data_IF_060489836367
#
_entry.id   IF_060489836367
#
_cell.length_a   1.000
_cell.length_b   1.000
_cell.length_c   1.000
_cell.angle_alpha   90.00
_cell.angle_beta   90.00
_cell.angle_gamma   90.00
#
_symmetry.space_group_name_H-M   'P 1'
#
loop_
_entity.id
_entity.type
_entity.pdbx_description
1 polymer ?
#
# COMPACT_ATOMS: atom_id res chain seq x y z
N UNK A 1 4.37 -9.51 14.23
CA UNK A 1 2.98 -9.13 13.61
C UNK A 1 3.39 -7.41 13.66
N UNK A 2 3.41 -6.78 12.81
CA UNK A 2 4.06 -5.69 12.77
C UNK A 2 3.06 -4.34 12.79
N UNK A 3 1.41 -4.90 12.91
CA UNK A 3 0.56 -3.89 12.89
C UNK A 3 -0.23 -4.19 14.09
N UNK A 4 -0.50 -3.44 15.04
CA UNK A 4 -0.82 -3.39 16.13
C UNK A 4 -2.44 -3.05 16.49
N UNK A 5 -3.28 -4.02 16.53
CA UNK A 5 -5.05 -3.82 16.82
C UNK A 5 -5.67 -4.94 15.42
N UNK A 6 -6.90 -4.95 15.99
CA UNK A 6 -7.77 -6.00 14.87
C UNK A 6 -7.31 -5.40 13.19
N UNK A 7 -7.35 -6.44 12.45
CA UNK A 7 -7.17 -6.24 11.39
C UNK A 7 -7.18 -7.66 10.21
N UNK A 8 -7.62 -7.36 9.35
CA UNK A 8 -7.39 -8.85 8.31
C UNK A 8 -6.71 -8.03 6.88
N UNK A 9 -5.90 -9.03 6.70
CA UNK A 9 -5.13 -8.97 5.17
C UNK A 9 -6.23 -10.13 4.12
N UNK A 10 -5.86 -9.04 2.91
CA UNK A 10 -6.68 -9.96 1.64
C UNK A 10 -5.67 -10.26 0.53
N UNK A 11 -5.65 -11.27 -0.26
CA UNK A 11 -4.61 -11.25 -1.25
C UNK A 11 -5.50 -10.58 -2.11
N UNK A 12 -4.82 -9.96 -3.50
CA UNK A 12 -4.38 -9.45 -4.14
C UNK A 12 -4.38 -10.44 -6.00
N UNK A 13 -5.69 -10.95 -6.26
CA UNK A 13 -5.00 -11.56 -7.88
C UNK A 13 -5.16 -11.04 -8.94
N UNK A 14 -4.98 -11.76 -10.32
CA UNK A 14 -4.59 -11.37 -11.46
C UNK A 14 -3.44 -10.84 -12.42
N UNK A 15 -2.61 -11.18 -11.05
CA UNK A 15 -0.94 -10.64 -11.36
C UNK A 15 -0.22 -11.72 -10.95
N UNK A 16 1.18 -11.74 -11.30
CA UNK A 16 1.55 -13.02 -11.47
C UNK A 16 2.76 -12.76 -9.72
N UNK A 17 3.38 -13.93 -9.42
CA UNK A 17 4.17 -13.59 -8.09
C UNK A 17 5.43 -12.45 -8.43
N UNK A 18 5.89 -12.45 -9.19
CA UNK A 18 6.82 -11.11 -9.47
C UNK A 18 6.38 -9.94 -9.91
N UNK A 19 5.34 -9.80 -10.40
CA UNK A 19 4.45 -8.29 -10.48
C UNK A 19 4.06 -8.19 -9.22
N UNK A 20 3.46 -8.52 -8.46
CA UNK A 20 3.37 -8.64 -6.75
C UNK A 20 4.49 -8.21 -5.99
N UNK A 21 5.39 -8.85 -6.24
CA UNK A 21 6.92 -8.52 -6.19
C UNK A 21 7.53 -7.35 -5.66
N UNK A 22 7.34 -6.75 -6.95
CA UNK A 22 7.69 -5.64 -7.39
C UNK A 22 7.12 -4.27 -6.65
N UNK A 23 5.61 -4.86 -7.17
CA UNK A 23 4.90 -3.93 -6.23
C UNK A 23 4.89 -3.58 -4.62
N UNK A 24 5.32 -5.10 -3.71
CA UNK A 24 5.57 -4.90 -2.55
C UNK A 24 6.34 -3.87 -2.26
N UNK A 25 8.44 -4.17 -3.08
CA UNK A 25 8.91 -3.96 -2.86
C UNK A 25 8.94 -2.21 -3.05
N UNK A 26 8.02 -1.84 -4.34
CA UNK A 26 8.46 -0.39 -4.43
C UNK A 26 7.61 0.54 -3.12
N UNK A 27 6.04 -0.04 -3.05
CA UNK A 27 5.23 0.26 -1.87
C UNK A 27 6.27 0.14 -0.09
N UNK A 28 7.18 -0.36 -0.27
CA UNK A 28 8.13 -1.04 0.89
C UNK A 28 9.07 0.56 0.75
N UNK A 29 9.17 0.68 -0.15
CA UNK A 29 10.65 1.91 -0.22
C UNK A 29 9.67 3.13 -0.18
N UNK A 30 8.54 2.79 -0.75
CA UNK A 30 7.80 4.49 -0.12
C UNK A 30 7.42 4.74 1.24
N UNK A 31 7.18 3.08 2.10
CA UNK A 31 7.13 3.52 3.77
C UNK A 31 8.46 3.36 4.03
N UNK A 32 9.48 3.47 3.79
CA UNK A 32 10.87 3.37 4.37
C UNK A 32 11.04 4.96 3.76
N UNK A 33 10.69 5.82 2.79
CA UNK A 33 11.08 7.29 2.73
C UNK A 33 10.30 7.99 3.99
N UNK A 34 8.96 7.34 3.93
CA UNK A 34 8.10 8.22 4.71
C UNK A 34 8.43 8.18 6.28
N UNK A 35 8.69 7.33 6.54
CA UNK A 35 9.01 6.92 8.72
C UNK A 35 10.41 7.92 8.17
N UNK A 36 11.36 7.59 7.16
CA UNK A 36 12.62 8.38 7.68
C UNK A 36 12.11 9.98 7.69
N UNK A 37 11.72 9.97 6.84
CA UNK A 37 11.41 12.00 6.45
C UNK A 37 10.32 12.44 7.26
N UNK A 38 9.43 11.77 7.87
CA UNK A 38 8.23 12.20 8.33
C UNK A 38 7.62 11.08 9.69
N UNK A 39 8.44 10.34 10.93
CA UNK A 39 8.69 9.49 11.76
C UNK A 39 7.05 9.67 12.25
N UNK A 40 6.70 10.93 12.57
CA UNK A 40 5.65 10.79 13.50
C UNK A 40 4.35 11.35 13.01
N UNK A 41 3.97 10.93 11.45
CA UNK A 41 3.24 11.78 10.40
C UNK A 41 2.20 10.09 10.45
N UNK A 42 0.90 10.40 10.34
CA UNK A 42 -0.34 9.15 9.72
C UNK A 42 -0.18 9.79 8.32
N UNK A 43 -0.09 8.49 7.71
CA UNK A 43 0.01 8.32 6.11
C UNK A 43 -1.03 6.94 6.12
N UNK A 44 -1.85 7.10 4.24
CA UNK A 44 -2.30 6.48 3.71
C UNK A 44 -1.85 5.79 2.46
N UNK A 45 -2.34 4.57 1.98
CA UNK A 45 -1.94 5.02 0.12
C UNK A 45 -1.49 6.43 -0.58
N UNK A 46 -3.00 6.97 -0.12
CA UNK A 46 -3.25 8.23 -1.03
C UNK A 46 -2.44 9.40 -0.60
N UNK A 47 -1.59 9.09 0.72
CA UNK A 47 -0.28 10.70 1.12
C UNK A 47 0.60 9.77 0.28
N UNK A 48 0.98 8.65 0.24
CA UNK A 48 2.38 7.90 -0.76
C UNK A 48 2.00 8.18 -2.31
N UNK A 49 1.03 7.46 -2.81
CA UNK A 49 0.53 7.24 -4.55
C UNK A 49 -0.68 8.11 -4.58
N UNK A 50 -1.05 8.54 -4.09
CA UNK A 50 -2.27 9.46 -4.35
C UNK A 50 -1.90 10.76 -4.87
N UNK A 51 -3.31 11.28 -5.16
CA UNK A 51 -3.16 13.05 -5.26
C UNK A 51 -2.34 13.21 -6.91
N UNK A 52 -1.88 13.80 -6.96
CA UNK A 52 -1.29 14.14 -8.58
C UNK A 52 -0.51 13.19 -9.21
N UNK A 53 0.06 12.17 -8.41
CA UNK A 53 0.43 11.05 -8.67
C UNK A 53 -0.15 9.87 -9.04
N UNK A 54 -1.02 9.77 -9.28
CA UNK A 54 -2.63 8.44 -9.66
C UNK A 54 -2.42 8.36 -10.73
N UNK A 55 -1.54 8.28 -11.83
CA UNK A 55 -1.49 7.98 -13.24
C UNK A 55 -0.72 6.46 -13.29
N UNK A 56 0.51 6.93 -12.24
CA UNK A 56 1.48 5.70 -12.20
C UNK A 56 2.03 5.10 -13.14
N UNK A 57 2.41 5.59 -14.86
CA UNK A 57 2.79 4.92 -15.61
C UNK A 57 4.24 4.76 -15.38
N UNK A 58 5.09 3.94 -16.03
CA UNK A 58 6.46 4.25 -15.48
C UNK A 58 6.80 3.63 -13.90
N UNK A 59 6.01 2.83 -13.15
CA UNK A 59 5.85 2.80 -11.59
C UNK A 59 5.44 0.60 -12.22
N UNK A 60 5.81 -0.25 -10.78
CA UNK A 60 5.39 -1.08 -11.16
C UNK A 60 3.85 -1.64 -10.37
N UNK A 61 3.23 0.01 -10.20
CA UNK A 61 1.75 0.06 -9.77
C UNK A 61 0.75 0.07 -11.30
N UNK A 62 1.28 0.00 -12.26
CA UNK A 62 0.20 0.24 -13.35
C UNK A 62 -0.41 -0.96 -13.28
N UNK A 63 0.45 -2.07 -13.33
CA UNK A 63 -0.21 -3.22 -13.66
C UNK A 63 -1.50 -3.51 -12.96
N UNK A 64 -1.74 -2.77 -11.44
CA UNK A 64 -2.99 -2.77 -11.00
C UNK A 64 -4.12 -2.04 -11.63
N UNK A 65 -3.79 -0.84 -12.20
CA UNK A 65 -4.61 -0.68 -13.79
C UNK A 65 -4.88 -1.23 -14.80
N UNK A 66 -4.00 -1.99 -15.08
CA UNK A 66 -3.96 -2.34 -16.15
C UNK A 66 -5.22 -4.00 -16.05
N UNK A 67 -4.74 -4.62 -15.05
CA UNK A 67 -5.41 -5.75 -15.06
C UNK A 67 -7.23 -5.49 -15.01
N UNK A 68 -7.57 -4.55 -14.38
CA UNK A 68 -9.09 -3.61 -14.46
C UNK A 68 -9.83 -3.17 -15.81
N UNK A 69 -8.73 -2.45 -16.44
CA UNK A 69 -8.89 -2.30 -17.72
C UNK A 69 -8.93 -3.61 -18.45
N UNK A 70 -8.35 -4.78 -18.42
CA UNK A 70 -8.33 -6.18 -19.29
C UNK A 70 -9.49 -6.84 -18.78
N UNK A 71 -9.85 -6.99 -17.45
CA UNK A 71 -11.39 -7.11 -17.32
C UNK A 71 -12.64 -6.63 -17.15
N UNK A 72 -12.38 -4.93 -17.82
CA UNK A 72 -13.73 -4.58 -18.04
C UNK A 72 -14.28 -4.16 -16.99
N UNK A 73 -13.49 -4.07 -15.83
CA UNK A 73 -14.14 -2.95 -15.04
C UNK A 73 -15.16 -1.52 -15.12
N UNK A 74 -15.61 -1.31 -14.51
CA UNK A 74 -16.68 -0.08 -14.54
C UNK A 74 -15.87 1.59 -14.04
N UNK A 75 -14.91 1.02 -13.11
CA UNK A 75 -13.76 1.62 -12.72
C UNK A 75 -12.79 1.20 -12.30
N UNK A 76 -11.92 1.10 -13.43
CA UNK A 76 -10.19 0.86 -13.04
C UNK A 76 -9.09 1.52 -12.33
N UNK A 77 -9.25 2.18 -12.50
CA UNK A 77 -8.70 3.35 -11.25
C UNK A 77 -9.14 3.25 -9.95
N UNK A 78 -10.23 3.26 -9.58
CA UNK A 78 -10.90 3.40 -8.36
C UNK A 78 -10.17 1.77 -7.69
N UNK A 79 -10.50 0.48 -8.48
CA UNK A 79 -10.52 -1.22 -7.96
C UNK A 79 -8.79 -1.00 -8.28
N UNK A 80 -7.58 -0.46 -9.11
CA UNK A 80 -6.35 -0.31 -8.46
C UNK A 80 -6.01 0.45 -7.22
N UNK A 81 -6.69 1.44 -6.94
CA UNK A 81 -6.65 2.11 -5.79
C UNK A 81 -6.75 1.06 -4.26
N UNK A 82 -7.77 0.51 -4.64
CA UNK A 82 -8.47 -0.64 -3.16
C UNK A 82 -7.44 -1.56 -3.22
N UNK A 83 -6.94 -2.02 -4.70
CA UNK A 83 -5.68 -3.29 -4.16
C UNK A 83 -4.62 -2.89 -3.94
N UNK A 84 -4.48 -1.69 -4.46
CA UNK A 84 -2.49 -1.17 -4.05
C UNK A 84 -2.97 -0.91 -2.53
N UNK A 85 -4.10 -0.48 -1.96
CA UNK A 85 -4.17 -0.61 -0.66
C UNK A 85 -3.93 -1.66 0.51
N UNK A 86 -4.75 -2.72 -0.40
CA UNK A 86 -4.44 -4.03 0.49
C UNK A 86 -3.07 -4.96 0.36
N UNK A 87 -2.34 -4.11 -0.72
CA UNK A 87 -0.71 -4.66 -0.95
C UNK A 87 -0.19 -3.60 -0.19
N UNK A 88 -0.42 -2.48 0.57
CA UNK A 88 0.18 -1.58 1.51
C UNK A 88 0.06 -2.39 2.38
N UNK A 89 -1.11 -2.89 3.08
CA UNK A 89 -1.22 -3.11 4.39
C UNK A 89 -0.75 -4.49 4.18
N UNK A 90 -0.60 -5.37 3.33
CA UNK A 90 0.18 -6.77 3.27
C UNK A 90 2.08 -6.36 3.49
N UNK A 91 2.52 -5.32 2.93
CA UNK A 91 3.61 -4.66 2.65
C UNK A 91 4.01 -4.11 4.73
N UNK A 92 3.15 -3.40 5.29
CA UNK A 92 2.90 -3.21 6.33
C UNK A 92 3.37 -3.85 7.50
N UNK A 93 2.59 -5.17 7.19
CA UNK A 93 2.24 -6.25 8.38
C UNK A 93 3.42 -6.67 8.19
N UNK A 94 4.08 -6.88 7.22
CA UNK A 94 5.61 -7.67 7.42
C UNK A 94 6.95 -7.37 7.37
N UNK A 95 6.43 -5.74 7.63
CA UNK A 95 7.85 -4.94 7.82
C UNK A 95 8.03 -5.03 9.40
N UNK A 96 9.90 -5.11 9.40
CA UNK A 96 10.06 -5.36 10.87
C UNK A 96 9.83 -4.37 11.69
N UNK A 97 9.41 -2.60 11.49
CA UNK A 97 9.20 -1.83 12.21
C UNK A 97 7.65 -2.20 12.49
N UNK A 98 7.29 -1.65 13.62
CA UNK A 98 5.84 -1.39 14.12
C UNK A 98 4.80 -0.40 13.78
N UNK A 99 3.88 -0.87 13.53
CA UNK A 99 2.94 1.00 13.10
C UNK A 99 1.64 0.38 13.83
N UNK A 100 1.08 1.87 14.39
CA UNK A 100 -0.24 2.14 14.58
C UNK A 100 -1.15 1.45 13.13
N UNK A 101 -1.95 1.60 13.34
CA UNK A 101 -3.39 1.66 11.95
C UNK A 101 -4.72 1.96 12.57
N UNK A 102 -5.17 2.92 12.17
CA UNK A 102 -7.24 3.11 12.38
C UNK A 102 -7.30 3.53 10.83
N UNK A 103 -8.62 3.45 11.07
CA UNK A 103 -9.26 3.83 9.84
C UNK A 103 -10.26 5.28 10.01
N UNK A 104 -9.54 5.78 8.86
CA UNK A 104 -9.98 7.05 8.88
C UNK A 104 -11.09 7.48 7.40
N UNK A 105 -12.29 8.09 7.34
CA UNK A 105 -13.57 7.64 6.70
C UNK A 105 -13.47 5.81 6.42
N UNK A 106 -12.88 5.91 4.49
CA UNK A 106 -13.08 5.00 4.00
C UNK A 106 -11.46 4.70 3.32
N UNK A 107 -10.22 5.03 4.09
CA UNK A 107 -9.44 4.86 3.85
C UNK A 107 -8.37 4.25 5.54
N UNK A 108 -7.62 3.20 5.18
CA UNK A 108 -6.82 3.05 6.65
C UNK A 108 -5.20 4.05 6.22
N UNK A 109 -5.21 4.47 7.77
CA UNK A 109 -3.77 4.81 7.40
C UNK A 109 -3.00 4.57 8.81
N UNK A 110 -1.65 4.63 8.74
CA UNK A 110 -0.78 3.98 9.47
C UNK A 110 0.32 5.25 10.20
N UNK A 111 0.69 4.71 11.09
CA UNK A 111 2.18 5.67 11.54
C UNK A 111 3.18 4.88 12.70
N UNK A 112 4.16 4.89 12.32
CA UNK A 112 5.18 4.34 12.54
C UNK A 112 5.50 4.57 14.48
N UNK A 113 5.45 3.92 15.21
CA UNK A 113 6.04 3.90 16.51
C UNK A 113 7.32 4.16 16.73
N UNK A 114 8.19 4.07 15.65
CA UNK A 114 9.59 4.59 16.28
C UNK A 114 10.52 3.50 16.39
N UNK A 115 10.31 1.94 16.44
CA UNK A 115 10.32 1.13 16.73
C UNK A 115 10.93 -0.21 15.76
N UNK A 116 11.80 -0.70 15.60
CA UNK A 116 12.32 -1.37 14.97
C UNK A 116 13.08 -2.50 16.36
N UNK A 117 12.45 -3.82 15.61
CA UNK A 117 12.66 -4.97 15.57
C UNK A 117 13.96 -5.99 15.21
N UNK A 118 14.95 -6.12 15.46
CA UNK A 118 15.81 -6.56 15.04
C UNK A 118 16.02 -7.88 14.77
#
# INVERSE_FOLDING_TARGET
MSLVGEHRLQDVSGLSRDELGLIKSFLQGAVYCWCKNRPSEWFSLSDLMGGENYYWQGTPLIRLYEKHVKNESDNPVNQAGIDAGWLLKSVIANDPRQFETTKEYRKRIYKWCGEEHT
#
